data_IF_521958543316
#
_entry.id   IF_521958543316
#
_cell.length_a   1.000
_cell.length_b   1.000
_cell.length_c   1.000
_cell.angle_alpha   90.00
_cell.angle_beta   90.00
_cell.angle_gamma   90.00
#
_symmetry.space_group_name_H-M   'P 1'
#
loop_
_entity.id
_entity.type
_entity.pdbx_description
1 polymer ?
#
# COMPACT_ATOMS: atom_id res chain seq x y z
N UNK A 1 41.59 0.38 -35.35
CA UNK A 1 41.98 0.25 -34.49
C UNK A 1 41.95 1.30 -33.35
N UNK A 2 40.85 1.89 -32.79
CA UNK A 2 39.46 1.49 -32.11
C UNK A 2 38.63 2.47 -31.87
N UNK A 3 37.44 2.26 -32.57
CA UNK A 3 36.24 1.48 -31.89
C UNK A 3 35.81 2.51 -30.37
N UNK A 4 34.94 3.21 -29.97
CA UNK A 4 33.31 3.68 -29.57
C UNK A 4 33.49 4.54 -28.30
N UNK A 5 32.19 5.06 -28.68
CA UNK A 5 30.82 5.06 -28.69
C UNK A 5 30.73 6.70 -28.86
N UNK A 6 29.29 6.35 -29.43
CA UNK A 6 28.22 7.53 -29.63
C UNK A 6 27.72 8.20 -27.83
N UNK A 7 27.94 9.30 -27.75
CA UNK A 7 26.98 9.52 -26.86
C UNK A 7 25.43 9.45 -27.80
N UNK A 8 24.39 8.89 -27.21
CA UNK A 8 23.18 9.76 -27.06
C UNK A 8 22.32 8.53 -25.51
N UNK A 9 22.06 10.02 -25.03
CA UNK A 9 21.24 9.81 -23.77
C UNK A 9 20.02 9.20 -24.02
N UNK A 10 19.80 7.93 -23.94
CA UNK A 10 18.85 7.08 -23.73
C UNK A 10 18.16 6.19 -22.68
N UNK A 11 18.22 6.89 -21.26
CA UNK A 11 17.39 7.08 -20.23
C UNK A 11 16.23 7.72 -20.28
N UNK A 12 15.29 7.15 -20.91
CA UNK A 12 14.00 8.78 -20.86
C UNK A 12 13.54 8.70 -19.40
N UNK A 13 13.07 9.97 -19.47
CA UNK A 13 12.88 10.77 -18.76
C UNK A 13 11.55 10.06 -18.59
N UNK A 14 11.04 8.70 -18.08
CA UNK A 14 9.87 8.41 -17.69
C UNK A 14 9.61 9.37 -16.52
N UNK A 15 8.27 10.12 -16.75
CA UNK A 15 7.54 11.31 -16.05
C UNK A 15 7.52 9.95 -15.08
N UNK A 16 8.34 10.20 -13.89
CA UNK A 16 7.62 9.18 -13.11
C UNK A 16 6.80 9.75 -12.35
N UNK A 17 5.61 8.75 -12.64
CA UNK A 17 4.15 9.35 -11.63
C UNK A 17 4.71 10.42 -10.40
N UNK A 18 4.05 11.26 -10.32
CA UNK A 18 4.43 12.13 -8.78
C UNK A 18 3.90 11.32 -7.68
N UNK A 19 5.19 11.07 -6.54
CA UNK A 19 5.25 10.00 -5.69
C UNK A 19 3.63 10.30 -4.35
N UNK A 20 3.27 9.26 -4.68
CA UNK A 20 1.63 8.86 -3.98
C UNK A 20 2.53 9.06 -2.42
N UNK A 21 1.79 9.23 -1.32
CA UNK A 21 1.49 8.89 -0.10
C UNK A 21 0.90 7.43 -0.23
N UNK A 22 1.39 7.14 1.08
CA UNK A 22 1.00 5.60 1.18
C UNK A 22 1.03 5.34 2.72
N UNK A 23 -0.01 4.49 3.13
CA UNK A 23 -0.63 4.45 4.20
C UNK A 23 -0.75 2.81 4.25
N UNK A 24 -0.25 2.48 5.79
CA UNK A 24 0.10 0.95 5.64
C UNK A 24 -0.93 0.67 6.74
N UNK A 25 -1.89 -0.32 6.35
CA UNK A 25 -3.03 -0.82 7.23
C UNK A 25 -2.82 -2.26 7.45
N UNK A 26 -2.52 -2.46 8.74
CA UNK A 26 -2.63 -3.52 9.39
C UNK A 26 -4.23 -4.35 10.29
N UNK A 27 -3.78 -5.31 10.35
CA UNK A 27 -5.14 -6.29 11.30
C UNK A 27 -4.83 -5.79 12.54
N UNK A 28 -6.61 -5.33 12.92
CA UNK A 28 -6.04 -4.95 14.84
C UNK A 28 -5.84 -6.38 15.86
N UNK A 29 -4.74 -6.32 16.49
CA UNK A 29 -4.09 -6.87 17.95
C UNK A 29 -5.90 -8.28 17.82
N UNK A 30 -6.99 -7.45 17.98
CA UNK A 30 -8.34 -8.35 18.29
C UNK A 30 -9.12 -9.20 17.46
N UNK A 31 -8.58 -8.77 16.29
CA UNK A 31 -9.32 -9.33 15.12
C UNK A 31 -9.00 -10.89 15.41
N UNK A 32 -9.48 -11.90 14.88
CA UNK A 32 -9.64 -13.12 14.57
C UNK A 32 -8.43 -13.75 13.88
N UNK A 33 -6.96 -14.42 14.66
CA UNK A 33 -5.86 -14.80 14.15
C UNK A 33 -5.60 -15.50 12.81
N UNK A 34 -6.85 -15.92 12.45
CA UNK A 34 -7.36 -16.93 11.30
C UNK A 34 -6.92 -15.91 10.31
N UNK A 35 -7.22 -14.70 10.13
CA UNK A 35 -7.56 -13.68 9.44
C UNK A 35 -5.71 -12.88 9.15
N UNK A 36 -4.66 -13.34 10.04
CA UNK A 36 -3.38 -13.12 10.05
C UNK A 36 -2.82 -13.73 9.06
N UNK A 37 -1.50 -13.50 8.34
CA UNK A 37 -0.81 -14.42 7.24
C UNK A 37 -1.61 -15.22 6.29
N UNK A 38 -2.65 -14.69 5.98
CA UNK A 38 -3.53 -15.50 4.50
C UNK A 38 -3.11 -14.66 3.06
N UNK A 39 -3.71 -15.58 2.01
CA UNK A 39 -3.69 -14.80 0.89
C UNK A 39 -5.43 -14.05 1.22
N UNK A 40 -5.10 -13.14 0.15
CA UNK A 40 -6.47 -12.61 -0.27
C UNK A 40 -7.70 -13.59 -0.56
N UNK A 41 -7.47 -14.74 -1.56
CA UNK A 41 -8.23 -15.38 -1.23
C UNK A 41 -8.73 -16.36 -0.49
N UNK A 42 -7.85 -17.21 0.55
CA UNK A 42 -8.09 -17.42 1.69
C UNK A 42 -8.57 -16.47 2.30
N UNK A 43 -8.47 -15.24 2.45
CA UNK A 43 -9.76 -13.79 3.25
C UNK A 43 -10.94 -13.93 3.25
N UNK A 44 -11.27 -13.83 1.39
CA UNK A 44 -12.45 -13.71 0.94
C UNK A 44 -12.69 -15.13 0.97
N UNK A 45 -12.63 -16.43 0.85
CA UNK A 45 -13.28 -17.23 1.64
C UNK A 45 -13.54 -17.34 2.97
N UNK A 46 -13.30 -17.17 3.59
CA UNK A 46 -13.12 -17.89 5.17
C UNK A 46 -14.02 -16.49 5.76
N UNK A 47 -14.03 -15.27 5.11
CA UNK A 47 -13.92 -14.02 6.55
C UNK A 47 -14.34 -13.24 5.66
N UNK A 48 -14.62 -13.32 4.12
CA UNK A 48 -15.12 -12.43 3.35
C UNK A 48 -14.30 -11.08 2.85
N UNK A 49 -14.69 -9.67 1.99
CA UNK A 49 -14.20 -9.31 1.69
C UNK A 49 -12.98 -8.56 3.00
N UNK A 50 -12.32 -8.03 2.50
CA UNK A 50 -11.47 -7.27 4.25
C UNK A 50 -12.14 -5.68 4.72
N UNK A 51 -12.59 -5.48 5.41
CA UNK A 51 -12.92 -4.65 6.04
C UNK A 51 -12.26 -3.26 6.91
N UNK A 52 -12.31 -2.34 6.58
CA UNK A 52 -11.41 -1.35 6.94
C UNK A 52 -11.64 -1.62 8.96
N UNK A 53 -12.70 -1.86 9.14
CA UNK A 53 -13.06 -1.64 10.69
C UNK A 53 -12.20 -2.64 11.44
N UNK A 54 -11.73 -3.78 10.89
CA UNK A 54 -10.35 -4.40 10.67
C UNK A 54 -9.13 -4.09 11.20
N UNK A 55 -8.75 -3.62 10.09
CA UNK A 55 -7.52 -2.72 9.77
C UNK A 55 -7.54 -1.38 10.92
N UNK A 56 -6.21 -1.56 11.32
CA UNK A 56 -5.35 -0.26 11.87
C UNK A 56 -4.08 0.34 11.03
N UNK A 57 -4.23 1.88 11.23
CA UNK A 57 -2.99 2.86 10.49
C UNK A 57 -2.11 2.27 11.22
N UNK A 58 -0.43 1.49 10.74
CA UNK A 58 0.42 1.27 10.98
C UNK A 58 1.71 2.28 10.52
N UNK A 59 1.42 2.67 9.43
CA UNK A 59 2.19 3.48 8.99
C UNK A 59 1.22 4.66 7.75
N UNK A 60 1.94 5.95 7.99
CA UNK A 60 1.00 7.18 7.12
C UNK A 60 2.24 7.92 6.62
N UNK A 61 2.21 8.36 5.33
CA UNK A 61 3.64 9.20 4.64
C UNK A 61 4.38 8.75 4.00
N UNK A 62 4.61 10.15 2.96
CA UNK A 62 5.17 9.79 1.52
C UNK A 62 6.75 8.87 1.64
N UNK A 63 6.55 7.71 0.94
CA UNK A 63 7.81 7.40 0.67
C UNK A 63 8.65 7.78 -0.60
N UNK A 64 9.93 7.46 -1.38
CA UNK A 64 10.53 7.69 -2.51
C UNK A 64 9.87 6.56 -3.37
N UNK A 65 8.78 5.70 -3.57
CA UNK A 65 8.79 4.72 -4.70
C UNK A 65 6.89 4.40 -4.32
N UNK A 66 6.69 4.18 -5.63
CA UNK A 66 5.10 3.85 -5.86
C UNK A 66 4.83 2.41 -6.16
N UNK A 67 5.89 1.61 -5.94
CA UNK A 67 5.67 0.41 -6.06
C UNK A 67 4.84 -0.27 -5.36
N UNK A 68 4.02 -1.16 -5.04
CA UNK A 68 3.47 -1.74 -3.83
C UNK A 68 4.07 -2.56 -3.38
N UNK A 69 5.20 -3.23 -4.47
CA UNK A 69 5.94 -4.81 -4.01
C UNK A 69 7.50 -3.96 -3.85
N UNK A 70 7.92 -3.14 -4.10
CA UNK A 70 8.96 -2.84 -3.20
C UNK A 70 8.71 -2.02 -2.16
N UNK A 71 7.82 -1.62 -1.74
CA UNK A 71 6.94 -1.41 -0.27
C UNK A 71 7.33 -2.19 0.23
N UNK A 72 6.76 -3.82 -0.08
CA UNK A 72 6.78 -4.73 0.98
C UNK A 72 7.97 -5.13 1.20
N UNK A 73 9.05 -5.11 0.10
CA UNK A 73 10.23 -5.94 0.61
C UNK A 73 10.34 -5.42 1.34
N UNK A 74 11.04 -3.58 0.65
CA UNK A 74 11.80 -3.01 1.64
C UNK A 74 11.18 -2.81 3.35
N UNK A 75 9.56 -2.82 3.57
CA UNK A 75 9.24 -2.88 4.92
C UNK A 75 9.01 -4.03 5.63
N UNK A 76 8.81 -5.09 4.07
CA UNK A 76 9.51 -6.27 5.32
C UNK A 76 10.72 -6.81 6.23
N UNK A 77 11.57 -6.03 5.57
CA UNK A 77 13.02 -6.64 6.19
C UNK A 77 13.21 -5.17 6.92
N UNK A 78 13.00 -3.84 7.17
CA UNK A 78 13.40 -2.87 7.63
C UNK A 78 12.08 -1.65 7.29
N UNK A 79 11.56 -1.49 9.10
CA UNK A 79 10.25 -0.52 9.21
C UNK A 79 11.04 0.73 8.79
N UNK A 80 10.51 2.19 8.71
CA UNK A 80 10.69 3.53 8.55
C UNK A 80 10.46 4.02 9.76
N UNK A 81 11.16 4.97 10.17
CA UNK A 81 10.71 5.79 11.65
C UNK A 81 9.07 5.93 11.38
N UNK A 82 9.20 5.95 12.34
CA UNK A 82 7.53 6.20 12.45
C UNK A 82 6.59 4.84 12.61
N UNK A 83 6.89 4.19 12.22
CA UNK A 83 5.87 2.92 11.76
C UNK A 83 5.51 2.25 13.16
N UNK A 84 4.81 2.07 13.88
CA UNK A 84 3.80 1.85 14.99
C UNK A 84 3.19 0.32 14.87
N UNK A 85 3.71 -0.46 14.00
CA UNK A 85 2.91 -1.89 13.78
C UNK A 85 3.90 -2.90 13.70
N UNK A 86 3.64 -3.94 13.19
CA UNK A 86 4.37 -5.33 12.99
C UNK A 86 5.52 -5.10 11.38
N UNK A 87 6.73 -5.62 11.17
CA UNK A 87 6.87 -5.67 9.90
C UNK A 87 5.90 -6.18 8.94
N UNK A 88 6.13 -5.34 7.30
CA UNK A 88 4.87 -5.69 6.39
C UNK A 88 5.27 -7.29 6.29
N UNK A 89 3.45 -7.97 6.08
CA UNK A 89 3.52 -9.23 6.14
C UNK A 89 2.16 -9.12 5.38
N UNK A 90 1.59 -10.55 5.09
CA UNK A 90 0.36 -11.31 4.49
C UNK A 90 -0.76 -11.09 5.12
N UNK A 91 -1.68 -10.43 4.30
CA UNK A 91 -2.91 -9.74 5.24
C UNK A 91 -2.38 -8.24 5.19
N UNK A 92 -1.70 -7.37 5.12
CA UNK A 92 -1.96 -5.79 5.49
C UNK A 92 -2.22 -5.24 4.16
N UNK A 93 -2.79 -4.57 4.44
CA UNK A 93 -2.84 -3.19 3.16
C UNK A 93 -2.22 -2.27 3.02
N UNK A 94 -1.80 -1.69 1.64
CA UNK A 94 -0.98 -0.97 1.06
C UNK A 94 -2.11 0.27 0.80
N UNK A 95 -2.25 1.28 1.03
CA UNK A 95 -3.11 2.47 0.30
C UNK A 95 -1.69 3.44 -0.11
N UNK A 96 -2.14 3.18 -1.95
CA UNK A 96 -1.20 4.86 -2.01
C UNK A 96 -2.30 5.60 -2.81
N UNK A 97 -1.87 6.90 -2.11
CA UNK A 97 -2.85 8.09 -2.08
C UNK A 97 -2.40 9.42 -2.69
N UNK A 98 -3.02 10.29 -3.42
CA UNK A 98 -2.54 11.29 -3.67
C UNK A 98 -4.22 12.32 -3.94
N UNK A 99 -3.76 13.43 -4.27
CA UNK A 99 -4.68 14.40 -4.56
C UNK A 99 -6.39 13.89 -5.42
N UNK A 100 -6.39 12.74 -6.70
CA UNK A 100 -7.30 12.34 -7.32
C UNK A 100 -7.71 10.86 -6.51
N UNK A 101 -7.16 10.41 -5.44
CA UNK A 101 -7.76 9.31 -5.04
C UNK A 101 -7.07 8.35 -4.22
N UNK A 102 -7.84 7.12 -3.51
CA UNK A 102 -6.36 6.06 -3.22
C UNK A 102 -6.70 4.64 -3.68
N UNK A 103 -5.53 4.39 -4.04
CA UNK A 103 -5.43 2.36 -4.35
C UNK A 103 -5.09 2.25 -3.69
N UNK A 104 -5.81 0.69 -2.93
CA UNK A 104 -5.43 -0.05 -2.05
C UNK A 104 -5.41 -1.72 -2.63
N UNK A 105 -4.09 -1.99 -2.40
CA UNK A 105 -3.22 -3.17 -2.73
C UNK A 105 -3.11 -4.45 -1.40
N UNK A 106 -3.92 -5.37 -1.29
CA UNK A 106 -3.68 -6.34 -0.40
C UNK A 106 -2.38 -7.20 -0.84
N UNK A 107 -1.64 -7.06 0.34
CA UNK A 107 -0.26 -7.80 0.19
C UNK A 107 -0.64 -9.33 0.58
N UNK A 108 -0.34 -10.01 -0.75
CA UNK A 108 0.05 -11.64 -0.80
C UNK A 108 1.40 -11.44 -1.18
N UNK A 109 1.67 -13.00 -0.70
CA UNK A 109 3.23 -13.51 -1.01
C UNK A 109 3.30 -13.88 -2.18
N UNK A 110 2.50 -13.85 -3.43
CA UNK A 110 3.21 -14.18 -4.95
C UNK A 110 2.31 -12.91 -5.65
N UNK A 111 1.13 -12.31 -5.04
CA UNK A 111 1.19 -10.94 -6.12
C UNK A 111 0.00 -9.75 -5.10
N UNK A 112 0.38 -8.64 -5.07
CA UNK A 112 -0.05 -7.98 -4.31
C UNK A 112 -1.67 -7.84 -5.66
N UNK A 113 -2.45 -7.75 -4.67
CA UNK A 113 -4.08 -7.42 -5.14
C UNK A 113 -4.74 -6.35 -5.40
N UNK A 114 -4.89 -5.64 -6.34
CA UNK A 114 -5.85 -4.35 -6.21
C UNK A 114 -7.14 -4.81 -5.74
N UNK A 115 -7.80 -3.87 -4.74
CA UNK A 115 -9.10 -4.17 -4.25
C UNK A 115 -9.72 -2.70 -4.03
N UNK A 116 -11.13 -3.16 -3.79
CA UNK A 116 -12.16 -1.97 -3.51
C UNK A 116 -12.05 -1.79 -1.65
N UNK A 117 -11.47 -1.60 -0.63
CA UNK A 117 -11.06 -0.91 -0.03
C UNK A 117 -11.62 -0.07 0.57
N UNK A 118 -13.09 -0.04 0.56
CA UNK A 118 -13.76 1.30 1.01
C UNK A 118 -13.61 1.84 2.44
N UNK A 119 -12.27 2.52 2.34
CA UNK A 119 -12.24 3.65 3.73
C UNK A 119 -13.66 4.41 3.83
N UNK A 120 -14.06 4.09 4.89
CA UNK A 120 -15.56 5.13 5.32
C UNK A 120 -14.70 6.49 4.35
N UNK A 121 -15.68 6.80 3.43
CA UNK A 121 -15.14 8.40 2.31
C UNK A 121 -15.00 9.55 3.91
N UNK A 122 -14.27 10.55 3.81
CA UNK A 122 -14.02 12.08 4.80
C UNK A 122 -15.36 11.79 4.30
N UNK A 123 -16.14 11.92 5.75
CA UNK A 123 -17.48 12.69 4.98
C UNK A 123 -17.21 14.18 5.31
N UNK A 124 -17.33 14.58 4.01
CA UNK A 124 -16.98 15.78 3.34
C UNK A 124 -18.51 16.35 4.64
N UNK A 125 -17.78 16.89 5.45
CA UNK A 125 -18.71 18.30 6.24
C UNK A 125 -18.65 19.56 5.53
N UNK A 126 -19.65 19.19 4.04
CA UNK A 126 -20.33 20.06 3.48
C UNK A 126 -20.81 21.41 4.98
N UNK A 127 -20.51 21.93 5.31
CA UNK A 127 -21.00 22.99 6.40
C UNK A 127 -21.91 24.15 5.47
N UNK A 128 -22.94 23.00 5.14
CA UNK A 128 -23.81 24.11 4.65
C UNK A 128 -24.37 25.40 5.76
N UNK A 129 -23.84 26.09 6.47
CA UNK A 129 -24.23 27.26 6.70
C UNK A 129 -24.96 28.26 5.66
N UNK A 130 -26.09 27.55 5.44
CA UNK A 130 -26.93 29.61 5.45
C UNK A 130 -27.00 30.42 6.14
#
# INVERSE_FOLDING_TARGET
>A
MERLLAGERLGGIETAAPLKNVRIWQLKPDVDIHMKFISYEEMVRKFGEPSPGNYRIAYDGQLDTNDPETIYERYSIRQPPGFLGNPLSMSDIIELYNAAGSEFYYADRKVFRQIEFESPEPIQTMDMSM
#
